data_IF_860513641439
#
_entry.id   IF_860513641439
#
_cell.length_a   1.000
_cell.length_b   1.000
_cell.length_c   1.000
_cell.angle_alpha   90.00
_cell.angle_beta   90.00
_cell.angle_gamma   90.00
#
_symmetry.space_group_name_H-M   'P 1'
#
loop_
_entity.id
_entity.type
_entity.pdbx_description
1 polymer ?
#
# COMPACT_ATOMS: atom_id res chain seq x y z
N UNK A 1 -3.57 -36.68 1.43
CA UNK A 1 -2.34 -36.37 1.20
C UNK A 1 -2.09 -35.39 2.51
N UNK A 2 -1.84 -35.63 4.00
CA UNK A 2 -1.52 -34.47 4.67
C UNK A 2 -2.43 -33.10 4.93
N UNK A 3 -4.18 -33.55 5.45
CA UNK A 3 -5.21 -33.09 5.45
C UNK A 3 -5.62 -32.96 7.41
N UNK A 4 -5.18 -33.62 7.72
CA UNK A 4 -5.61 -33.99 8.90
C UNK A 4 -4.43 -34.27 10.36
N UNK A 5 -4.08 -33.59 11.97
CA UNK A 5 -3.76 -33.84 12.39
C UNK A 5 -3.39 -35.54 12.85
N UNK A 6 -1.97 -36.00 12.99
CA UNK A 6 -1.80 -37.47 12.58
C UNK A 6 -0.44 -37.66 11.05
N UNK A 7 -1.22 -37.00 10.05
CA UNK A 7 -0.97 -37.76 8.98
C UNK A 7 -0.22 -36.50 7.82
N UNK A 8 0.65 -35.44 9.10
CA UNK A 8 1.13 -34.26 8.31
C UNK A 8 2.23 -34.49 7.79
N UNK A 9 3.39 -34.73 8.85
CA UNK A 9 4.56 -35.14 8.67
C UNK A 9 4.96 -36.06 9.96
N UNK A 10 6.16 -36.69 9.31
CA UNK A 10 7.59 -37.26 9.88
C UNK A 10 8.19 -36.74 10.12
N UNK A 11 8.30 -36.29 11.61
CA UNK A 11 8.82 -35.17 12.66
C UNK A 11 9.65 -35.97 13.82
N UNK A 12 11.02 -36.12 14.05
CA UNK A 12 11.69 -36.69 14.73
C UNK A 12 12.73 -35.66 15.79
N UNK A 13 12.70 -35.59 16.89
CA UNK A 13 13.83 -35.10 17.71
C UNK A 13 13.52 -34.01 17.96
N UNK A 14 12.71 -32.82 18.13
CA UNK A 14 12.40 -31.86 18.46
C UNK A 14 11.44 -31.79 19.91
N UNK A 15 12.02 -30.86 20.88
CA UNK A 15 11.05 -30.55 22.11
C UNK A 15 10.89 -29.53 22.33
N UNK A 16 9.61 -29.07 22.37
CA UNK A 16 8.81 -27.85 22.32
C UNK A 16 8.52 -27.29 23.44
N UNK A 17 8.83 -25.79 24.31
CA UNK A 17 8.39 -25.78 25.31
C UNK A 17 7.63 -24.27 25.40
N UNK A 18 6.34 -24.03 26.05
CA UNK A 18 5.04 -23.36 26.16
C UNK A 18 4.74 -22.98 27.40
N UNK A 19 4.75 -21.58 27.59
CA UNK A 19 3.46 -21.31 29.52
C UNK A 19 2.35 -20.93 28.41
N UNK A 20 1.57 -21.58 29.94
CA UNK A 20 0.20 -21.40 30.08
C UNK A 20 -0.21 -20.01 29.39
N UNK A 21 -1.25 -19.31 28.82
CA UNK A 21 -1.37 -18.16 28.48
C UNK A 21 -2.11 -17.20 29.68
N UNK A 22 -2.79 -17.88 30.45
CA UNK A 22 -2.54 -16.64 31.90
C UNK A 22 -1.59 -16.38 32.40
N UNK A 23 -0.14 -17.16 32.16
CA UNK A 23 1.42 -16.75 32.50
C UNK A 23 1.89 -15.59 31.56
N UNK A 24 1.36 -15.31 30.63
CA UNK A 24 1.90 -14.77 29.40
C UNK A 24 1.12 -12.79 29.43
N UNK A 25 1.84 -12.10 29.45
CA UNK A 25 1.63 -10.76 28.93
C UNK A 25 1.33 -10.73 27.09
N UNK A 26 -0.20 -10.43 26.84
CA UNK A 26 -0.74 -10.38 25.33
C UNK A 26 0.23 -9.74 24.45
N UNK A 27 0.54 -8.37 24.96
CA UNK A 27 1.24 -7.48 24.33
C UNK A 27 2.75 -7.42 25.07
N UNK A 28 3.12 -8.03 25.36
CA UNK A 28 4.49 -8.15 25.71
C UNK A 28 5.58 -8.20 24.44
N UNK A 29 6.51 -6.56 24.55
CA UNK A 29 7.09 -6.06 23.57
C UNK A 29 6.64 -5.56 22.15
N UNK A 30 5.22 -5.22 22.55
CA UNK A 30 4.69 -4.41 21.48
C UNK A 30 5.13 -3.07 21.13
N UNK A 31 5.76 -1.68 21.84
CA UNK A 31 6.45 -0.99 21.07
C UNK A 31 8.01 -0.99 21.47
N UNK A 32 8.39 -2.05 22.17
CA UNK A 32 10.16 -1.95 22.26
C UNK A 32 10.43 -3.12 21.04
N UNK A 33 9.65 -4.20 20.44
CA UNK A 33 9.96 -4.89 19.49
C UNK A 33 9.11 -4.80 17.77
N UNK A 34 7.46 -4.98 18.80
CA UNK A 34 6.87 -4.82 17.45
C UNK A 34 6.64 -3.48 16.53
N UNK A 35 7.02 -2.35 17.42
CA UNK A 35 7.10 -1.11 15.99
C UNK A 35 8.03 -1.17 15.25
N UNK A 36 9.59 -1.62 15.69
CA UNK A 36 10.82 -1.56 14.98
C UNK A 36 10.24 -3.15 13.67
N UNK A 37 10.05 -3.97 14.49
CA UNK A 37 9.45 -5.25 13.29
C UNK A 37 8.05 -4.54 12.37
N UNK A 38 7.43 -4.23 12.41
CA UNK A 38 6.53 -3.42 11.32
C UNK A 38 6.99 -2.41 10.39
N UNK A 39 7.77 -1.61 11.16
CA UNK A 39 9.10 -0.65 10.28
C UNK A 39 9.86 -1.65 9.30
N UNK A 40 10.33 -2.66 9.39
CA UNK A 40 11.21 -3.44 9.18
C UNK A 40 10.64 -4.04 8.07
N UNK A 41 9.18 -4.98 8.03
CA UNK A 41 8.32 -5.66 7.67
C UNK A 41 7.71 -4.44 6.30
N UNK A 42 7.14 -3.43 6.55
CA UNK A 42 6.51 -2.01 5.97
C UNK A 42 7.55 -2.25 4.43
N UNK A 43 9.33 -2.17 5.30
CA UNK A 43 9.94 -1.15 4.21
C UNK A 43 10.43 -2.47 3.35
N UNK A 44 10.44 -4.11 3.26
CA UNK A 44 10.91 -4.62 2.88
C UNK A 44 9.74 -5.03 1.60
N UNK A 45 8.45 -5.37 2.57
CA UNK A 45 7.46 -5.29 1.20
C UNK A 45 7.39 -3.87 0.17
N UNK A 46 7.88 -2.43 1.01
CA UNK A 46 7.29 -1.25 0.12
C UNK A 46 7.43 -1.44 -1.05
N UNK A 47 8.85 -1.63 -1.77
CA UNK A 47 9.58 -1.18 -3.00
C UNK A 47 8.45 -2.70 -4.37
N UNK A 48 7.13 -3.26 -3.81
CA UNK A 48 6.39 -4.14 -4.16
C UNK A 48 5.46 -2.95 -4.59
N UNK A 49 4.75 -2.88 -4.10
CA UNK A 49 3.46 -2.02 -4.34
C UNK A 49 3.20 -0.53 -3.85
N UNK A 50 4.22 0.01 -3.24
CA UNK A 50 4.39 1.71 -3.56
C UNK A 50 4.55 2.13 -4.57
N UNK A 51 5.66 1.98 -5.38
CA UNK A 51 5.56 2.59 -6.54
C UNK A 51 3.85 2.40 -7.87
N UNK A 52 3.60 1.41 -7.80
CA UNK A 52 2.07 0.88 -8.46
C UNK A 52 1.02 1.97 -7.83
N UNK A 53 0.96 2.53 -6.48
CA UNK A 53 -0.13 3.30 -5.54
C UNK A 53 0.29 4.48 -6.18
N UNK A 54 1.64 4.83 -5.98
CA UNK A 54 2.20 6.33 -6.31
C UNK A 54 1.87 6.65 -7.38
N UNK A 55 2.28 6.01 -8.71
CA UNK A 55 1.72 5.95 -10.21
C UNK A 55 0.70 6.07 -10.23
N UNK A 56 -0.92 5.44 -9.32
CA UNK A 56 -2.12 5.50 -9.67
C UNK A 56 -2.23 7.20 -9.07
N UNK A 57 -1.72 7.59 -8.19
CA UNK A 57 -2.26 8.70 -7.74
C UNK A 57 -1.88 10.02 -8.31
N UNK A 58 -0.64 9.78 -8.54
CA UNK A 58 0.42 10.84 -9.81
C UNK A 58 -0.60 10.85 -11.36
N UNK A 59 -1.09 10.35 -11.48
CA UNK A 59 -1.63 10.18 -12.90
C UNK A 59 -3.09 10.72 -12.25
N UNK A 60 -3.95 10.01 -11.46
CA UNK A 60 -5.06 10.79 -11.26
C UNK A 60 -4.94 12.44 -11.13
N UNK A 61 -4.16 12.75 -9.87
CA UNK A 61 -4.14 14.29 -10.34
C UNK A 61 -3.75 14.81 -11.01
N UNK A 62 -2.72 14.31 -12.36
CA UNK A 62 -2.34 14.78 -13.19
C UNK A 62 -3.59 15.29 -14.52
N UNK A 63 -4.46 13.91 -15.06
CA UNK A 63 -5.22 13.56 -15.66
C UNK A 63 -6.39 14.99 -15.02
N UNK A 64 -7.05 15.27 -13.78
CA UNK A 64 -8.09 16.00 -13.38
C UNK A 64 -7.29 17.31 -13.53
N UNK A 65 -6.02 17.60 -13.44
CA UNK A 65 -5.95 19.14 -13.36
C UNK A 65 -5.69 19.52 -14.84
N UNK A 66 -5.13 18.57 -15.83
CA UNK A 66 -5.12 18.54 -17.53
C UNK A 66 -6.73 19.14 -18.20
N UNK A 67 -7.35 18.19 -17.76
CA UNK A 67 -9.05 18.42 -18.09
C UNK A 67 -9.11 19.27 -17.82
N UNK A 68 -9.15 19.95 -16.21
CA UNK A 68 -10.20 21.41 -16.00
C UNK A 68 -8.78 22.63 -16.78
N UNK A 69 -7.44 22.42 -16.83
CA UNK A 69 -7.24 23.36 -18.01
C UNK A 69 -7.67 23.46 -18.99
N UNK A 70 -7.79 22.07 -20.06
CA UNK A 70 -8.31 22.00 -21.30
C UNK A 70 -9.53 22.91 -21.75
N UNK A 71 -10.61 22.56 -20.70
CA UNK A 71 -11.55 23.14 -20.25
C UNK A 71 -11.82 24.57 -20.12
N UNK A 72 -10.93 25.71 -20.37
CA UNK A 72 -10.95 27.18 -19.90
C UNK A 72 -10.37 27.28 -21.74
N UNK A 73 -10.85 28.22 -21.20
CA UNK A 73 -10.88 29.08 -23.34
C UNK A 73 -9.66 29.80 -23.15
N UNK A 74 -9.09 29.27 -24.59
CA UNK A 74 -7.56 30.02 -24.84
C UNK A 74 -7.69 31.17 -25.28
N UNK A 75 -7.70 32.59 -24.39
CA UNK A 75 -7.70 34.10 -25.29
C UNK A 75 -7.21 34.27 -26.79
N UNK A 76 -6.01 33.13 -26.67
CA UNK A 76 -5.49 33.78 -27.99
C UNK A 76 -6.27 33.07 -29.50
N UNK A 77 -7.13 32.19 -29.08
CA UNK A 77 -8.09 31.44 -29.93
C UNK A 77 -8.89 32.81 -30.73
N UNK A 78 -9.09 33.84 -30.07
CA UNK A 78 -10.36 34.74 -30.30
C UNK A 78 -9.72 36.47 -30.89
N UNK A 79 -8.53 36.46 -31.33
CA UNK A 79 -7.58 37.14 -31.57
C UNK A 79 -8.00 37.89 -32.95
N UNK A 80 -8.76 36.54 -33.81
CA UNK A 80 -8.56 36.77 -35.70
C UNK A 80 -10.12 36.57 -36.12
N UNK A 81 -11.41 36.50 -34.76
CA UNK A 81 -12.77 36.01 -35.39
C UNK A 81 -12.60 37.49 -35.60
N UNK A 82 -13.63 37.44 -36.27
CA UNK A 82 -13.95 38.89 -37.74
C UNK A 82 -15.35 39.24 -36.78
N UNK A 83 -15.29 40.67 -36.53
CA UNK A 83 -16.00 41.95 -35.73
C UNK A 83 -17.85 41.41 -35.99
N UNK A 84 -18.51 41.17 -35.22
CA UNK A 84 -20.04 40.81 -35.77
C UNK A 84 -20.75 41.78 -36.07
N UNK A 85 -20.45 43.05 -36.04
CA UNK A 85 -20.84 44.16 -37.32
C UNK A 85 -20.23 44.34 -38.55
N UNK A 86 -19.48 43.24 -38.85
CA UNK A 86 -19.48 43.38 -40.30
C UNK A 86 -20.70 42.78 -41.75
#
# INVERSE_FOLDING_TARGET
>A
MGKHFGDLAFVRGIVYYALSPHEQKPFAGAFKDGIPNMFARFRQSGWTWLPVFLTGIGTYYFVEASHKAGQKKNPNDFINEVDPNA
#
